data_IF_764984283942
#
_entry.id   IF_764984283942
#
_cell.length_a   1.000
_cell.length_b   1.000
_cell.length_c   1.000
_cell.angle_alpha   90.00
_cell.angle_beta   90.00
_cell.angle_gamma   90.00
#
_symmetry.space_group_name_H-M   'P 1'
#
loop_
_entity.id
_entity.type
_entity.pdbx_description
1 polymer ?
#
# COMPACT_ATOMS: atom_id res chain seq x y z
N UNK A 1 9.28 -11.32 15.89
CA UNK A 1 9.47 -10.63 17.20
C UNK A 1 9.70 -9.30 17.11
N UNK A 2 10.44 -8.83 16.66
CA UNK A 2 11.18 -7.38 16.17
C UNK A 2 10.07 -6.88 14.98
N UNK A 3 9.68 -7.23 14.21
CA UNK A 3 8.27 -6.89 13.52
C UNK A 3 7.17 -6.81 13.96
N UNK A 4 6.84 -7.49 14.79
CA UNK A 4 5.49 -7.51 15.73
C UNK A 4 5.56 -6.24 16.78
N UNK A 5 6.85 -5.59 17.06
CA UNK A 5 6.90 -4.65 18.24
C UNK A 5 6.92 -3.58 17.05
N UNK A 6 7.39 -3.40 16.65
CA UNK A 6 7.18 -2.47 15.28
C UNK A 6 6.19 -2.14 14.34
N UNK A 7 5.38 -2.88 14.46
CA UNK A 7 4.11 -2.89 14.01
C UNK A 7 3.38 -2.46 15.07
N UNK A 8 3.41 -2.98 15.92
CA UNK A 8 2.42 -2.32 17.52
C UNK A 8 2.73 -0.56 17.58
N UNK A 9 4.07 -0.14 17.19
CA UNK A 9 4.58 0.84 17.65
C UNK A 9 4.11 2.08 16.29
N UNK A 10 3.93 1.12 15.39
CA UNK A 10 3.10 2.08 13.76
C UNK A 10 1.65 2.19 13.99
N UNK A 11 0.90 0.94 14.60
CA UNK A 11 -0.27 1.07 14.82
C UNK A 11 -0.64 2.23 15.70
N UNK A 12 -0.03 2.15 16.58
CA UNK A 12 -0.41 3.34 18.27
C UNK A 12 -0.25 5.02 17.17
N UNK A 13 1.55 5.36 16.41
CA UNK A 13 1.75 6.42 16.24
C UNK A 13 1.11 6.79 14.64
N UNK A 14 -0.07 6.28 14.31
CA UNK A 14 -0.73 6.47 13.14
C UNK A 14 -1.11 5.75 11.95
N UNK A 15 -0.35 4.02 11.85
CA UNK A 15 -0.96 3.34 10.75
C UNK A 15 -2.49 3.35 11.12
N UNK A 16 -3.17 3.16 11.98
CA UNK A 16 -4.34 2.50 12.49
C UNK A 16 -5.12 3.93 11.90
N UNK A 17 -4.53 5.14 11.61
CA UNK A 17 -5.50 6.16 11.35
C UNK A 17 -5.10 6.43 9.73
N UNK A 18 -4.15 5.76 9.12
CA UNK A 18 -4.15 5.63 7.71
C UNK A 18 -4.71 3.90 7.01
N UNK A 19 -4.67 3.34 7.97
CA UNK A 19 -5.65 2.29 7.27
C UNK A 19 -7.07 2.32 7.43
N UNK A 20 -7.72 3.32 8.30
CA UNK A 20 -8.89 4.24 8.13
C UNK A 20 -9.22 4.84 6.90
N UNK A 21 -8.28 5.65 6.69
CA UNK A 21 -8.32 6.17 5.63
C UNK A 21 -8.75 5.77 4.40
N UNK A 22 -7.56 4.52 4.23
CA UNK A 22 -8.03 3.92 3.31
C UNK A 22 -8.79 2.87 2.86
N UNK A 23 -9.58 2.47 3.98
CA UNK A 23 -10.43 1.74 3.78
C UNK A 23 -12.02 2.33 3.40
N UNK A 24 -11.80 3.83 4.21
CA UNK A 24 -12.57 4.72 3.77
C UNK A 24 -12.52 4.85 2.34
N UNK A 25 -11.74 5.16 2.00
CA UNK A 25 -11.46 5.41 0.46
C UNK A 25 -12.15 4.27 -0.59
N UNK A 26 -12.29 3.08 -0.19
CA UNK A 26 -11.76 1.57 -0.64
C UNK A 26 -13.82 1.60 -0.64
N UNK A 27 -14.22 2.24 0.83
CA UNK A 27 -15.84 2.00 1.11
C UNK A 27 -16.02 3.29 -0.27
N UNK A 28 -15.79 4.44 -0.41
CA UNK A 28 -16.58 5.08 -1.57
C UNK A 28 -15.86 4.73 -3.06
N UNK A 29 -15.04 4.31 -2.75
CA UNK A 29 -14.76 3.62 -4.39
C UNK A 29 -15.72 2.33 -4.97
N UNK A 30 -16.57 1.51 -3.72
CA UNK A 30 -17.27 0.61 -3.71
C UNK A 30 -18.50 1.13 -4.36
N UNK A 31 -18.86 2.08 -3.30
CA UNK A 31 -20.20 3.13 -3.74
C UNK A 31 -20.76 3.88 -4.95
N UNK A 32 -19.48 4.35 -5.96
CA UNK A 32 -19.27 4.88 -6.45
C UNK A 32 -19.01 3.68 -8.09
N UNK A 33 -19.39 2.77 -7.57
CA UNK A 33 -19.56 1.52 -9.31
C UNK A 33 -18.42 1.12 -9.61
N UNK A 34 -18.31 2.50 -10.33
CA UNK A 34 -17.09 2.87 -11.25
C UNK A 34 -15.56 2.50 -10.85
N UNK A 35 -15.60 3.54 -9.11
CA UNK A 35 -14.67 2.99 -8.59
C UNK A 35 -14.62 1.38 -8.01
N UNK A 36 -15.12 0.15 -8.16
CA UNK A 36 -15.48 -0.74 -7.60
C UNK A 36 -13.94 -1.07 -7.97
N UNK A 37 -13.41 -1.60 -9.23
CA UNK A 37 -12.18 -2.05 -9.17
C UNK A 37 -10.83 -1.48 -8.32
N UNK A 38 -10.76 -0.55 -7.86
CA UNK A 38 -10.17 0.26 -7.23
C UNK A 38 -10.58 0.24 -5.81
N UNK A 39 -11.63 -0.38 -5.70
CA UNK A 39 -12.07 -0.59 -3.95
C UNK A 39 -10.92 -1.45 -2.87
N UNK A 40 -11.09 -2.59 -4.47
CA UNK A 40 -10.50 -4.11 -3.32
C UNK A 40 -8.49 -3.35 -3.17
N UNK A 41 -8.24 -2.84 -4.23
CA UNK A 41 -6.87 -2.18 -4.07
C UNK A 41 -6.48 -1.53 -2.53
N UNK A 42 -7.48 -0.59 -2.37
CA UNK A 42 -7.42 0.39 -1.17
C UNK A 42 -7.98 -0.25 -0.10
N UNK A 43 -8.51 -1.35 0.22
CA UNK A 43 -8.98 -2.62 1.36
C UNK A 43 -7.69 -2.73 1.58
N UNK A 44 -7.20 -3.42 0.27
CA UNK A 44 -5.32 -4.17 0.22
C UNK A 44 -3.63 -2.89 0.95
N UNK A 45 -4.15 -1.96 0.85
CA UNK A 45 -3.58 -1.08 0.69
C UNK A 45 -3.70 -0.41 2.57
N UNK A 46 -5.37 -0.61 2.90
CA UNK A 46 -5.26 -0.43 4.56
C UNK A 46 -4.76 -1.60 5.28
N UNK A 47 -4.69 -2.62 5.13
CA UNK A 47 -4.11 -3.67 5.42
C UNK A 47 -3.46 -3.73 5.42
N UNK A 48 -2.12 -3.19 4.47
CA UNK A 48 -0.74 -2.94 4.34
C UNK A 48 -0.34 -1.95 5.48
N UNK A 49 -1.38 -1.10 5.30
CA UNK A 49 -0.72 0.16 6.49
C UNK A 49 -0.84 0.21 7.59
N UNK A 50 -2.14 -0.65 7.82
CA UNK A 50 -1.83 -1.28 9.76
C UNK A 50 -1.55 -2.24 9.85
N UNK A 51 -0.39 -2.72 9.17
CA UNK A 51 0.50 -3.99 9.36
C UNK A 51 1.60 -4.04 8.69
N UNK A 52 2.71 -3.02 7.96
CA UNK A 52 3.42 -3.22 7.15
C UNK A 52 4.64 -3.56 7.60
N UNK A 53 5.43 -3.91 9.00
CA UNK A 53 6.30 -4.61 8.84
C UNK A 53 6.05 -6.20 8.63
N UNK A 54 7.34 -6.70 8.15
CA UNK A 54 7.49 -8.09 7.98
C UNK A 54 6.43 -8.27 6.84
N UNK A 55 6.06 -7.29 5.75
CA UNK A 55 5.03 -7.77 4.71
C UNK A 55 5.67 -7.28 3.66
N UNK A 56 5.38 -7.07 2.38
CA UNK A 56 5.77 -6.54 1.11
C UNK A 56 4.76 -6.41 -0.17
N UNK A 57 4.85 -5.94 -0.80
CA UNK A 57 3.87 -5.63 -1.91
C UNK A 57 4.13 -5.83 -3.31
N UNK A 58 3.47 -7.04 -3.69
CA UNK A 58 4.08 -7.75 -5.23
C UNK A 58 3.21 -7.74 -6.19
N UNK A 59 3.54 -8.14 -7.22
CA UNK A 59 2.76 -8.14 -8.61
C UNK A 59 2.01 -9.56 -8.54
N UNK A 60 1.06 -10.10 -8.42
CA UNK A 60 0.33 -11.26 -8.63
C UNK A 60 0.64 -12.08 -9.44
N UNK A 61 1.02 -11.64 -10.62
CA UNK A 61 1.28 -12.57 -11.95
C UNK A 61 2.35 -12.99 -11.83
N UNK A 62 3.73 -12.33 -10.54
CA UNK A 62 5.39 -12.43 -10.67
C UNK A 62 4.54 -13.61 -9.40
N UNK A 63 4.00 -13.73 -8.37
CA UNK A 63 3.82 -15.06 -7.48
C UNK A 63 3.07 -15.70 -7.58
N UNK A 64 1.82 -15.98 -8.54
CA UNK A 64 1.24 -16.99 -8.86
C UNK A 64 1.68 -17.57 -10.25
N UNK A 65 2.14 -17.13 -11.04
CA UNK A 65 2.62 -17.42 -12.36
C UNK A 65 1.80 -17.59 -13.73
N UNK A 66 0.71 -16.91 -13.13
CA UNK A 66 -1.05 -16.56 -13.87
C UNK A 66 -1.24 -15.55 -13.81
N UNK A 67 -1.58 -14.55 -15.26
CA UNK A 67 -1.88 -13.06 -14.92
C UNK A 67 -3.60 -13.54 -15.10
N UNK A 68 -4.35 -12.47 -14.94
CA UNK A 68 -5.27 -12.23 -14.65
C UNK A 68 -6.04 -10.42 -14.68
N UNK A 69 -6.93 -10.27 -14.37
CA UNK A 69 -7.48 -8.73 -15.39
C UNK A 69 -6.47 -7.57 -14.92
N UNK A 70 -6.29 -7.50 -13.71
CA UNK A 70 -5.14 -6.87 -13.04
C UNK A 70 -4.21 -6.85 -13.55
N UNK A 71 -3.57 -7.77 -13.85
CA UNK A 71 -2.08 -7.86 -14.11
C UNK A 71 -1.72 -7.72 -15.63
N UNK A 72 -3.02 -7.61 -16.37
CA UNK A 72 -2.60 -7.72 -18.16
C UNK A 72 -2.87 -6.01 -18.50
N UNK A 73 -3.44 -5.99 -19.73
CA UNK A 73 -3.46 -5.01 -20.25
C UNK A 73 -4.18 -3.28 -19.47
N UNK A 74 -5.59 -4.11 -19.04
CA UNK A 74 -6.69 -3.56 -18.36
C UNK A 74 -6.03 -3.37 -16.73
N UNK A 75 -5.34 -3.62 -16.85
CA UNK A 75 -4.65 -3.36 -15.22
C UNK A 75 -3.75 -2.60 -15.33
N UNK A 76 -3.11 -2.07 -16.29
CA UNK A 76 -2.44 -1.14 -17.12
C UNK A 76 -3.13 0.19 -17.07
N UNK A 77 -4.42 -0.13 -17.99
CA UNK A 77 -5.21 1.35 -17.92
C UNK A 77 -5.45 1.84 -16.71
N UNK A 78 -5.97 0.59 -15.86
CA UNK A 78 -6.62 1.35 -14.37
C UNK A 78 -5.43 2.04 -13.72
N UNK A 79 -4.23 1.09 -13.90
CA UNK A 79 -3.10 2.00 -12.79
C UNK A 79 -2.55 3.39 -13.06
N UNK A 80 -2.84 3.39 -14.83
CA UNK A 80 -2.60 4.61 -15.14
C UNK A 80 -3.84 5.93 -14.52
N UNK A 81 -5.14 5.40 -14.61
CA UNK A 81 -6.10 6.12 -14.42
C UNK A 81 -5.93 6.66 -13.31
N UNK A 82 -5.65 5.68 -11.84
CA UNK A 82 -5.21 5.61 -10.50
C UNK A 82 -4.04 6.51 -10.86
N UNK A 83 -3.47 6.98 -11.23
CA UNK A 83 -2.24 7.39 -11.18
C UNK A 83 -2.83 8.56 -11.40
N UNK A 84 -3.32 9.29 -12.47
CA UNK A 84 -3.54 10.89 -12.67
C UNK A 84 -5.12 10.92 -11.57
N UNK A 85 -5.41 10.32 -11.26
CA UNK A 85 -6.39 10.77 -9.93
C UNK A 85 -5.99 10.97 -8.70
N UNK A 86 -5.32 10.20 -8.24
CA UNK A 86 -4.83 9.84 -6.99
C UNK A 86 -3.40 9.19 -6.67
N UNK A 87 -2.85 8.35 -7.48
CA UNK A 87 -1.93 8.19 -7.07
C UNK A 87 -0.67 8.87 -7.07
N UNK A 88 -0.26 9.90 -7.68
CA UNK A 88 1.00 10.81 -7.64
C UNK A 88 0.90 11.50 -6.37
N UNK A 89 -0.10 12.02 -5.86
CA UNK A 89 -0.54 12.88 -4.73
C UNK A 89 -0.48 12.10 -3.63
N UNK A 90 -0.99 10.67 -3.10
CA UNK A 90 -0.81 10.21 -2.22
C UNK A 90 0.39 10.30 -2.08
N UNK A 91 1.78 9.12 -3.46
CA UNK A 91 2.42 8.99 -3.21
C UNK A 91 3.64 10.12 -2.34
N UNK A 92 3.08 11.24 -2.96
CA UNK A 92 3.76 12.46 -2.69
C UNK A 92 3.62 12.51 -1.13
N UNK A 93 2.20 12.67 -0.12
CA UNK A 93 2.38 12.51 1.22
C UNK A 93 3.22 11.28 1.79
N UNK A 94 3.22 9.90 1.19
CA UNK A 94 3.82 8.88 1.96
C UNK A 94 5.33 9.23 1.76
N UNK A 95 5.98 9.95 0.49
CA UNK A 95 7.03 10.34 0.64
C UNK A 95 7.70 11.32 1.63
N UNK A 96 7.05 12.38 1.43
CA UNK A 96 7.00 13.14 2.78
C UNK A 96 7.10 12.83 4.24
N UNK A 97 6.32 11.64 4.31
CA UNK A 97 6.21 11.09 5.99
C UNK A 97 7.06 10.55 6.21
N UNK A 98 7.84 9.51 4.73
CA UNK A 98 9.30 8.81 4.52
C UNK A 98 10.01 9.73 5.36
N UNK A 99 10.23 11.35 4.61
CA UNK A 99 11.36 12.39 4.58
C UNK A 99 11.48 12.35 6.10
N UNK A 100 10.36 12.87 6.55
CA UNK A 100 10.34 12.95 8.09
C UNK A 100 10.81 12.17 8.88
N UNK A 101 10.70 10.91 8.92
CA UNK A 101 10.76 9.88 9.75
C UNK A 101 12.33 9.65 9.41
N UNK A 102 12.63 9.89 8.42
CA UNK A 102 14.32 9.46 8.03
C UNK A 102 14.97 10.53 8.87
N UNK A 103 14.90 11.94 9.10
CA UNK A 103 15.36 13.17 9.92
C UNK A 103 15.18 12.30 11.25
N UNK A 104 14.43 11.58 11.58
CA UNK A 104 14.68 11.01 13.24
C UNK A 104 15.15 9.52 13.03
N UNK A 105 16.42 9.57 13.38
CA UNK A 105 17.49 8.05 13.51
C UNK A 105 16.23 7.14 13.67
N UNK A 106 15.44 7.47 14.90
CA UNK A 106 14.59 6.52 15.33
C UNK A 106 13.24 5.95 14.40
N UNK A 107 13.12 6.94 13.41
CA UNK A 107 12.12 6.64 12.68
C UNK A 107 12.35 5.76 11.55
N UNK A 108 14.19 5.73 11.11
CA UNK A 108 14.33 5.31 9.84
C UNK A 108 13.59 4.03 9.28
N UNK A 109 12.80 2.57 10.17
CA UNK A 109 12.00 2.04 9.91
C UNK A 109 10.96 2.11 9.76
N UNK A 110 10.69 3.13 10.13
CA UNK A 110 9.39 3.47 9.92
C UNK A 110 9.02 4.36 8.35
N UNK A 111 10.04 4.89 7.98
CA UNK A 111 10.36 5.77 7.31
C UNK A 111 9.93 4.74 5.47
N UNK A 112 11.21 3.67 5.85
CA UNK A 112 10.65 2.18 5.00
C UNK A 112 9.40 1.85 4.79
N UNK A 113 8.94 2.13 5.71
CA UNK A 113 6.88 1.37 5.60
C UNK A 113 6.13 2.41 4.30
N UNK A 114 6.85 3.83 5.14
CA UNK A 114 6.04 4.82 3.92
C UNK A 114 6.58 4.35 2.41
N UNK A 115 8.00 4.43 2.40
CA UNK A 115 8.60 4.11 1.22
C UNK A 115 7.63 3.09 0.29
N UNK A 116 7.59 1.92 0.94
CA UNK A 116 6.36 0.57 0.70
C UNK A 116 5.28 1.11 0.17
N UNK A 117 4.68 1.95 1.13
CA UNK A 117 3.09 2.02 0.56
C UNK A 117 2.97 3.46 -0.32
N UNK A 118 4.28 4.12 -0.84
CA UNK A 118 4.38 5.01 -1.72
C UNK A 118 3.96 4.11 -2.83
N UNK A 119 5.03 3.58 -3.12
CA UNK A 119 5.43 2.46 -4.44
C UNK A 119 3.99 1.58 -4.49
N UNK A 120 3.57 1.36 -3.35
CA UNK A 120 1.98 0.47 -3.65
C UNK A 120 1.06 1.20 -4.37
N UNK A 121 1.27 2.89 -3.53
CA UNK A 121 -0.47 4.24 -3.87
C UNK A 121 0.20 4.53 -5.43
N UNK A 122 1.13 4.24 -5.97
CA UNK A 122 1.87 4.66 -7.33
C UNK A 122 0.67 3.74 -8.34
N UNK A 123 0.66 2.53 -8.55
CA UNK A 123 0.19 1.68 -9.03
C UNK A 123 -0.10 0.07 -8.59
N UNK A 124 -1.63 0.65 -7.70
CA UNK A 124 -2.36 -0.54 -6.98
C UNK A 124 -2.58 -2.36 -7.93
N UNK A 125 -3.22 -1.62 -8.99
CA UNK A 125 -3.73 -2.55 -9.63
C UNK A 125 -2.81 -3.74 -10.10
N UNK A 126 -3.17 -5.06 -9.56
CA UNK A 126 -2.46 -6.13 -9.86
C UNK A 126 -1.53 -6.22 -8.41
N UNK A 127 -1.47 -5.66 -7.82
CA UNK A 127 -0.79 -6.03 -6.37
C UNK A 127 -1.35 -6.32 -5.22
N UNK A 128 -0.66 -7.62 -4.32
CA UNK A 128 -0.85 -8.29 -3.31
C UNK A 128 -0.22 -8.01 -2.29
N UNK A 129 -0.33 -8.36 -1.15
CA UNK A 129 0.36 -8.03 -0.09
C UNK A 129 0.30 -9.62 0.86
N UNK A 130 2.04 -10.05 0.68
CA UNK A 130 2.33 -11.10 1.24
C UNK A 130 3.59 -10.82 2.36
N UNK A 131 3.92 -11.88 3.39
CA UNK A 131 4.64 -11.68 4.26
C UNK A 131 5.83 -11.77 3.28
N UNK A 132 7.08 -11.13 3.79
CA UNK A 132 8.76 -11.14 3.10
C UNK A 132 9.07 -12.29 3.52
N UNK A 133 9.85 -13.31 2.67
CA UNK A 133 10.60 -14.35 2.92
C UNK A 133 11.92 -13.64 3.13
N UNK A 134 11.43 -14.61 4.45
CA UNK A 134 12.78 -14.49 4.96
C UNK A 134 14.13 -14.98 4.23
N UNK A 135 15.27 -14.67 4.19
CA UNK A 135 16.15 -14.70 4.00
C UNK A 135 17.27 -16.14 4.42
N UNK A 136 16.84 -17.11 4.35
CA UNK A 136 17.21 -18.37 5.00
C UNK A 136 16.04 -19.76 4.91
#
# INVERSE_FOLDING_TARGET
MISALFNILWVVLGGFVMALGWWLAGLLCAITIIGLPWARYCFVIGRFSLWPFGQEAVNRQELSGRGDLGTGPLGLIGNVLWFVVAGWWLAIGHLSSALACFVSIVGIPFGIQHIKLALIALKPVGMTVVPVRSAG
#
